data_IF_086292044325
#
_entry.id   IF_086292044325
#
_cell.length_a   1.000
_cell.length_b   1.000
_cell.length_c   1.000
_cell.angle_alpha   90.00
_cell.angle_beta   90.00
_cell.angle_gamma   90.00
#
_symmetry.space_group_name_H-M   'P 1'
#
loop_
_entity.id
_entity.type
_entity.pdbx_description
1 polymer ?
#
# COMPACT_ATOMS: atom_id res chain seq x y z
N UNK A 1 0.82 2.29 4.31
CA UNK A 1 1.76 1.65 4.38
C UNK A 1 1.84 1.16 6.56
N UNK A 2 2.39 2.37 6.93
CA UNK A 2 2.23 2.18 8.74
C UNK A 2 0.65 1.70 9.41
N UNK A 3 -0.31 2.31 8.58
CA UNK A 3 -1.72 1.63 8.63
C UNK A 3 -1.92 0.08 8.66
N UNK A 4 -1.45 -0.38 7.98
CA UNK A 4 -1.52 -1.66 7.44
C UNK A 4 -0.67 -2.74 8.50
N UNK A 5 1.03 -2.12 8.55
CA UNK A 5 1.77 -2.98 9.53
C UNK A 5 1.32 -3.25 10.86
N UNK A 6 0.59 -1.57 11.25
CA UNK A 6 0.17 -2.16 12.63
C UNK A 6 -1.31 -2.85 12.43
N UNK A 7 -2.51 -2.57 11.32
CA UNK A 7 -3.77 -2.89 11.29
C UNK A 7 -3.73 -4.81 11.15
N UNK A 8 -2.69 -5.66 10.78
CA UNK A 8 -2.16 -6.71 9.90
C UNK A 8 -1.04 -7.32 11.48
N UNK A 9 -0.54 -6.72 12.20
CA UNK A 9 0.32 -6.44 13.53
C UNK A 9 1.79 -7.14 13.41
N UNK A 10 1.71 -7.14 12.21
CA UNK A 10 3.28 -7.27 11.99
C UNK A 10 4.27 -6.90 12.54
N UNK A 11 3.57 -5.88 13.39
CA UNK A 11 4.72 -5.02 14.98
C UNK A 11 3.94 -4.82 15.79
N UNK A 12 4.83 -5.04 16.95
CA UNK A 12 3.98 -4.91 18.14
C UNK A 12 3.54 -3.38 18.77
N UNK A 13 2.25 -3.13 19.03
CA UNK A 13 1.36 -1.92 19.28
C UNK A 13 2.17 -1.13 20.02
N UNK A 14 3.36 -1.31 21.18
CA UNK A 14 4.24 -0.70 21.53
C UNK A 14 5.16 0.23 20.85
N UNK A 15 5.44 -0.56 19.42
CA UNK A 15 6.55 -0.18 18.65
C UNK A 15 5.31 1.47 17.74
N UNK A 16 4.23 1.72 17.94
CA UNK A 16 3.54 2.81 17.46
C UNK A 16 3.54 3.91 18.12
N UNK A 17 3.45 4.62 17.59
CA UNK A 17 2.48 6.17 18.42
C UNK A 17 1.82 6.40 17.47
N UNK A 18 0.34 7.17 18.77
CA UNK A 18 -1.11 7.65 17.79
C UNK A 18 -0.59 9.27 17.35
N UNK A 19 -0.27 9.70 16.44
CA UNK A 19 -0.55 11.15 16.13
C UNK A 19 -1.53 11.38 14.88
N UNK A 20 -2.24 12.61 15.10
CA UNK A 20 -3.34 13.66 14.72
C UNK A 20 -2.39 13.72 13.00
N UNK A 21 -3.10 13.10 12.56
CA UNK A 21 -2.82 13.14 10.47
C UNK A 21 -4.39 13.68 10.43
N UNK A 22 -4.35 14.36 9.10
CA UNK A 22 -5.79 14.84 8.11
C UNK A 22 -6.69 14.57 9.09
N UNK A 23 -6.74 15.19 10.14
CA UNK A 23 -7.74 15.51 11.71
C UNK A 23 -7.98 13.94 11.68
N UNK A 24 -7.49 12.40 11.70
CA UNK A 24 -7.76 11.53 12.31
C UNK A 24 -6.62 10.88 13.35
N UNK A 25 -6.35 9.94 14.72
CA UNK A 25 -5.86 9.48 15.18
C UNK A 25 -5.23 8.17 14.32
N UNK A 26 -3.42 8.83 14.15
CA UNK A 26 -2.98 7.64 12.90
C UNK A 26 -1.70 7.41 13.94
N UNK A 27 -1.82 5.89 13.15
CA UNK A 27 -0.21 5.11 14.17
C UNK A 27 0.85 4.58 13.02
N UNK A 28 1.77 5.86 13.36
CA UNK A 28 3.63 5.88 13.25
C UNK A 28 4.41 5.26 13.64
N UNK A 29 4.98 3.91 13.03
CA UNK A 29 6.52 3.28 13.69
C UNK A 29 6.98 4.14 14.19
N UNK A 30 7.32 3.97 15.11
CA UNK A 30 8.63 4.23 16.39
C UNK A 30 10.08 3.76 15.75
N UNK A 31 10.00 2.33 15.10
CA UNK A 31 11.26 1.65 14.56
C UNK A 31 11.72 2.36 13.39
N UNK A 32 12.96 3.09 13.94
CA UNK A 32 13.79 3.90 12.69
C UNK A 32 14.02 3.27 11.79
N UNK A 33 14.13 1.74 11.85
CA UNK A 33 14.58 1.05 10.11
C UNK A 33 13.58 0.86 9.61
N UNK A 34 12.20 0.31 9.80
CA UNK A 34 11.12 0.84 9.01
C UNK A 34 10.57 2.13 9.00
N UNK A 35 11.12 2.68 9.53
CA UNK A 35 10.76 4.21 9.05
C UNK A 35 12.07 4.61 7.80
N UNK A 36 12.81 4.79 8.08
CA UNK A 36 13.74 4.77 7.19
C UNK A 36 13.50 3.94 5.81
N UNK A 37 13.02 3.04 6.04
CA UNK A 37 12.78 2.07 4.80
C UNK A 37 11.52 2.33 3.99
N UNK A 38 10.28 2.79 5.08
CA UNK A 38 9.47 3.11 4.41
C UNK A 38 9.87 4.73 3.41
N UNK A 39 10.73 5.34 4.49
CA UNK A 39 10.75 7.08 4.12
C UNK A 39 11.49 6.84 2.54
N UNK A 40 12.49 5.90 2.43
CA UNK A 40 13.43 5.68 1.22
C UNK A 40 12.32 4.83 -0.06
N UNK A 41 11.45 4.26 -0.12
CA UNK A 41 10.41 3.67 -0.33
C UNK A 41 9.43 4.79 -1.24
N UNK A 42 8.64 5.63 -0.53
CA UNK A 42 7.96 7.03 -0.61
C UNK A 42 8.37 7.87 -1.68
N UNK A 43 10.20 7.91 -0.89
CA UNK A 43 11.03 9.04 -2.17
C UNK A 43 11.08 8.45 -3.56
N UNK A 44 11.00 7.32 -3.66
CA UNK A 44 11.24 6.94 -4.93
C UNK A 44 9.93 6.90 -5.54
N UNK A 45 8.58 6.10 -4.90
CA UNK A 45 7.43 6.34 -5.65
C UNK A 45 7.22 7.41 -5.88
N UNK A 46 7.32 8.67 -5.01
CA UNK A 46 7.28 9.75 -5.53
C UNK A 46 7.33 10.17 -6.83
N UNK A 47 9.25 10.10 -6.82
CA UNK A 47 9.77 10.26 -8.66
C UNK A 47 9.47 9.66 -9.69
N UNK A 48 9.08 8.51 -9.39
CA UNK A 48 7.82 7.56 -10.36
C UNK A 48 6.54 8.41 -11.09
N UNK A 49 5.88 8.89 -9.54
CA UNK A 49 4.43 8.82 -9.46
C UNK A 49 4.78 10.50 -10.62
N UNK A 50 5.61 11.51 -10.11
CA UNK A 50 5.54 13.35 -10.99
C UNK A 50 5.79 12.71 -11.68
N UNK A 51 6.96 11.49 -12.64
CA UNK A 51 6.94 11.12 -13.49
C UNK A 51 6.14 10.40 -15.21
N UNK A 52 4.67 10.30 -13.96
CA UNK A 52 4.04 9.44 -14.65
C UNK A 52 4.18 8.09 -15.11
N UNK A 53 5.25 7.69 -14.42
CA UNK A 53 5.63 6.35 -15.22
C UNK A 53 5.25 4.81 -13.55
N UNK A 54 4.62 5.50 -12.75
CA UNK A 54 3.97 4.60 -11.67
C UNK A 54 3.02 3.96 -11.89
N UNK A 55 2.63 3.00 -11.91
CA UNK A 55 1.69 1.70 -12.47
C UNK A 55 0.73 1.75 -11.68
N UNK A 56 1.38 0.54 -10.53
CA UNK A 56 1.07 0.15 -9.19
C UNK A 56 2.15 -0.44 -7.98
N UNK A 57 1.61 0.02 -6.90
CA UNK A 57 2.10 -0.41 -5.75
C UNK A 57 1.71 -1.41 -4.79
N UNK A 58 2.59 -2.61 -4.72
CA UNK A 58 2.30 -3.73 -3.83
C UNK A 58 2.80 -3.60 -2.67
N UNK A 59 2.17 -3.50 -1.33
CA UNK A 59 2.54 -4.38 -0.15
C UNK A 59 2.17 -5.84 -0.35
N UNK A 60 3.20 -6.35 -0.19
CA UNK A 60 3.02 -7.62 0.22
C UNK A 60 3.68 -8.08 1.79
N UNK A 61 2.68 -9.34 2.17
CA UNK A 61 2.65 -9.94 3.90
C UNK A 61 2.86 -10.85 3.19
N UNK A 62 4.33 -11.63 4.19
CA UNK A 62 4.50 -12.65 3.56
C UNK A 62 5.30 -13.58 4.82
N UNK A 63 4.78 -15.07 5.11
CA UNK A 63 5.44 -16.03 6.22
C UNK A 63 6.75 -15.95 6.49
N UNK A 64 7.19 -15.29 7.82
CA UNK A 64 8.62 -15.16 7.75
C UNK A 64 9.10 -17.05 7.55
N UNK A 65 8.75 -17.78 8.04
CA UNK A 65 9.31 -18.94 8.40
C UNK A 65 9.51 -19.98 6.85
N UNK A 66 8.19 -19.54 6.05
CA UNK A 66 8.24 -20.26 4.83
C UNK A 66 8.98 -19.18 3.70
N UNK A 67 8.72 -17.86 3.76
CA UNK A 67 8.67 -17.05 2.78
C UNK A 67 7.13 -17.02 1.60
N UNK A 68 6.00 -18.12 2.20
CA UNK A 68 4.77 -17.88 1.56
C UNK A 68 4.33 -16.65 1.38
N UNK A 69 3.38 -16.11 0.87
CA UNK A 69 2.93 -14.82 -0.12
C UNK A 69 1.28 -15.36 0.97
N UNK A 70 1.00 -14.38 1.51
CA UNK A 70 -0.17 -14.29 2.78
C UNK A 70 -1.38 -13.55 2.62
N UNK A 71 -0.63 -12.32 1.68
CA UNK A 71 -1.38 -11.13 1.60
C UNK A 71 -0.83 -10.66 0.62
N UNK A 72 -1.64 -9.07 -0.08
CA UNK A 72 -1.30 -8.23 -1.23
C UNK A 72 -1.92 -7.41 -1.51
N UNK A 73 -1.34 -6.50 -0.82
CA UNK A 73 -2.33 -4.63 -1.00
C UNK A 73 -1.77 -4.13 -2.42
N UNK A 74 -2.73 -4.39 -3.09
CA UNK A 74 -2.55 -3.49 -4.39
C UNK A 74 -3.19 -2.60 -4.27
N UNK A 75 -2.47 -1.29 -5.23
CA UNK A 75 -2.44 -0.26 -5.29
C UNK A 75 -2.31 0.46 -6.90
N UNK A 76 -2.98 0.12 -7.43
CA UNK A 76 -3.47 0.11 -9.00
C UNK A 76 -3.90 2.18 -9.14
N UNK A 77 -2.74 2.77 -9.55
CA UNK A 77 -2.78 4.02 -9.96
C UNK A 77 -2.65 4.38 -11.62
N UNK A 78 -3.77 5.11 -11.71
CA UNK A 78 -4.19 5.67 -12.95
C UNK A 78 -3.71 6.91 -12.96
N UNK A 79 -2.81 7.52 -13.59
CA UNK A 79 -2.25 9.07 -13.70
C UNK A 79 -2.58 9.54 -14.82
N UNK A 80 -3.05 10.97 -14.96
CA UNK A 80 -3.97 11.45 -16.29
C UNK A 80 -2.64 12.33 -16.82
N UNK A 81 -2.67 11.75 -18.23
CA UNK A 81 -1.77 12.38 -19.37
C UNK A 81 -1.70 13.40 -19.12
N UNK A 82 -2.67 14.18 -19.19
CA UNK A 82 -2.76 15.34 -20.05
C UNK A 82 -1.93 16.54 -18.71
N UNK A 83 -1.65 16.10 -17.39
CA UNK A 83 -1.38 16.69 -16.10
C UNK A 83 0.06 16.65 -16.24
N UNK A 84 0.54 15.36 -16.60
CA UNK A 84 1.94 14.88 -17.15
C UNK A 84 2.51 15.75 -18.43
N UNK A 85 1.78 15.51 -18.89
CA UNK A 85 2.28 16.14 -20.55
C UNK A 85 1.83 17.57 -20.86
N UNK A 86 0.80 18.41 -20.82
CA UNK A 86 0.76 19.17 -20.46
C UNK A 86 0.49 20.53 -19.30
N UNK A 87 0.97 19.98 -18.17
CA UNK A 87 1.33 20.51 -16.84
C UNK A 87 -0.30 21.57 -16.57
N UNK A 88 -1.13 20.27 -16.84
CA UNK A 88 -2.48 21.24 -16.50
C UNK A 88 -2.45 21.08 -15.21
N UNK A 89 -2.96 22.15 -14.44
CA UNK A 89 -2.92 22.39 -13.04
C UNK A 89 -4.78 21.85 -12.93
N UNK A 90 -5.03 20.53 -11.84
CA UNK A 90 -6.20 20.67 -11.79
C UNK A 90 -6.33 20.83 -10.09
N UNK A 91 -6.98 21.75 -9.70
CA UNK A 91 -6.91 21.85 -8.06
C UNK A 91 -8.32 21.37 -7.61
N UNK A 92 -7.99 20.72 -6.27
CA UNK A 92 -8.61 19.84 -5.73
C UNK A 92 -8.63 20.59 -4.11
N UNK A 93 -9.50 21.03 -3.06
CA UNK A 93 -9.27 21.73 -2.38
C UNK A 93 -8.87 20.48 -1.03
N UNK A 94 -7.91 21.26 -0.25
CA UNK A 94 -7.31 20.62 0.70
C UNK A 94 -8.50 19.62 1.90
N UNK A 95 -9.51 20.18 2.30
CA UNK A 95 -10.44 19.82 2.59
C UNK A 95 -11.08 18.24 1.77
N UNK A 96 -11.53 18.09 0.38
CA UNK A 96 -11.75 17.27 0.11
C UNK A 96 -10.86 16.40 -0.01
N UNK A 97 -9.23 16.49 -0.21
CA UNK A 97 -8.33 15.79 -0.49
C UNK A 97 -8.04 15.02 1.05
N UNK A 98 -8.38 15.54 1.70
CA UNK A 98 -8.05 15.42 3.68
C UNK A 98 -9.47 14.36 3.77
N UNK A 99 -10.91 13.90 3.03
CA UNK A 99 -11.53 13.49 3.54
C UNK A 99 -11.64 12.60 2.81
N UNK A 100 -11.34 12.38 1.63
CA UNK A 100 -10.76 11.12 1.06
C UNK A 100 -9.42 10.24 1.83
N UNK A 101 -8.57 11.20 1.53
CA UNK A 101 -7.63 10.20 2.37
C UNK A 101 -7.59 9.69 4.07
N UNK A 102 -8.97 10.46 4.63
CA UNK A 102 -9.45 9.55 5.85
C UNK A 102 -10.48 8.91 5.44
N UNK A 103 -11.46 8.91 4.17
CA UNK A 103 -12.19 7.71 3.67
C UNK A 103 -10.98 6.17 3.74
N UNK A 104 -10.50 6.33 2.78
CA UNK A 104 -9.09 5.66 2.45
C UNK A 104 -9.22 4.86 3.72
N UNK A 105 -8.16 5.73 4.93
CA UNK A 105 -7.24 5.23 6.36
C UNK A 105 -8.79 4.22 7.01
N UNK A 106 -9.95 4.86 7.31
CA UNK A 106 -11.24 4.05 7.94
C UNK A 106 -11.35 2.77 6.82
N UNK A 107 -11.56 2.66 5.81
CA UNK A 107 -11.59 1.45 5.20
C UNK A 107 -10.24 0.43 5.42
N UNK A 108 -9.18 0.77 5.01
CA UNK A 108 -8.14 0.15 5.84
C UNK A 108 -8.11 -0.63 6.82
N UNK A 109 -8.64 0.05 8.04
CA UNK A 109 -9.09 -0.16 8.86
C UNK A 109 -10.07 -1.43 9.21
N UNK A 110 -11.58 -1.11 8.26
CA UNK A 110 -12.57 -1.94 8.09
C UNK A 110 -11.96 -3.12 7.52
N UNK A 111 -11.26 -3.48 6.45
CA UNK A 111 -10.87 -4.26 5.77
C UNK A 111 -10.39 -5.03 6.63
N UNK A 112 -9.24 -5.20 7.76
CA UNK A 112 -9.01 -6.16 8.54
C UNK A 112 -10.53 -7.02 9.08
N UNK A 113 -11.82 -6.89 8.82
CA UNK A 113 -12.68 -7.68 9.47
C UNK A 113 -12.85 -8.65 8.28
N UNK A 114 -12.45 -8.39 7.22
CA UNK A 114 -12.80 -9.86 6.72
C UNK A 114 -11.48 -10.15 6.19
N UNK A 115 -10.45 -10.32 6.40
CA UNK A 115 -9.22 -10.53 6.41
C UNK A 115 -9.11 -11.67 7.85
N UNK A 116 -8.51 -12.97 6.93
CA UNK A 116 -8.16 -13.92 8.07
C UNK A 116 -7.23 -13.28 9.07
N UNK A 117 -6.54 -14.59 10.34
CA UNK A 117 -6.49 -13.96 10.61
C UNK A 117 -4.42 -14.48 10.48
N UNK A 118 -3.63 -13.69 10.88
CA UNK A 118 -2.02 -13.88 10.57
C UNK A 118 -1.83 -14.41 12.00
N UNK A 119 -1.95 -15.91 12.31
CA UNK A 119 -1.33 -16.41 12.95
C UNK A 119 -0.02 -17.29 13.07
N UNK A 120 0.79 -16.41 12.45
CA UNK A 120 2.51 -16.84 12.45
C UNK A 120 3.18 -15.24 12.44
N UNK A 121 4.55 -15.25 12.34
CA UNK A 121 5.45 -13.74 12.42
C UNK A 121 5.30 -13.55 10.98
N UNK A 122 4.99 -12.96 10.50
CA UNK A 122 5.32 -12.21 8.93
C UNK A 122 6.00 -11.22 8.87
N UNK A 123 6.10 -10.85 7.45
CA UNK A 123 7.53 -9.63 6.99
C UNK A 123 7.03 -9.55 5.77
N UNK A 124 7.12 -8.24 5.71
CA UNK A 124 6.43 -7.85 4.31
C UNK A 124 8.16 -7.27 3.36
N UNK A 125 7.00 -6.89 2.09
CA UNK A 125 7.95 -6.35 0.73
C UNK A 125 7.25 -5.19 0.18
N UNK A 126 7.68 -4.94 -0.17
CA UNK A 126 7.07 -3.73 -1.59
C UNK A 126 7.57 -3.85 -2.66
N UNK A 127 5.98 -3.85 -3.85
CA UNK A 127 6.70 -3.51 -5.30
C UNK A 127 6.61 -2.52 -5.67
N UNK A 128 6.95 -1.96 -6.62
CA UNK A 128 6.61 -1.29 -7.64
C UNK A 128 6.68 -1.79 -9.10
N UNK A 129 5.50 -0.92 -9.87
CA UNK A 129 5.47 -1.27 -11.18
C UNK A 129 5.48 0.02 -11.94
N UNK A 130 6.11 -0.28 -12.79
CA UNK A 130 6.83 1.08 -13.37
C UNK A 130 7.16 0.94 -15.06
N UNK A 131 6.58 1.73 -15.96
CA UNK A 131 6.84 1.88 -17.42
C UNK A 131 8.24 0.75 -17.37
N UNK A 132 8.12 -0.12 -18.93
CA UNK A 132 9.56 -0.47 -18.86
C UNK A 132 10.73 -0.02 -19.34
N UNK A 133 10.34 1.43 -19.87
CA UNK A 133 11.91 2.18 -20.26
C UNK A 133 12.37 3.28 -18.65
N UNK A 134 11.78 2.64 -17.69
CA UNK A 134 12.45 3.14 -16.39
C UNK A 134 13.73 2.88 -16.13
N UNK A 135 14.64 3.24 -15.70
CA UNK A 135 15.88 2.79 -15.01
C UNK A 135 15.66 2.19 -13.70
N UNK A 136 15.68 1.00 -13.51
CA UNK A 136 16.23 0.86 -11.98
C UNK A 136 17.15 1.04 -11.09
N UNK A 137 16.41 1.55 -10.28
CA UNK A 137 17.33 3.05 -9.28
C UNK A 137 18.41 1.88 -8.53
N UNK A 138 19.78 2.23 -7.98
CA UNK A 138 20.53 1.33 -7.23
C UNK A 138 19.89 0.84 -6.15
N UNK A 139 18.98 1.20 -5.92
CA UNK A 139 18.35 0.88 -3.96
C UNK A 139 17.28 -0.23 -4.72
N UNK A 140 16.87 -0.27 -5.79
CA UNK A 140 15.75 -1.57 -6.25
C UNK A 140 16.11 -2.50 -6.81
N UNK A 141 15.34 -3.61 -7.09
CA UNK A 141 15.73 -4.80 -7.91
C UNK A 141 14.75 -5.28 -8.29
N UNK A 142 14.76 -5.90 -9.94
CA UNK A 142 13.88 -6.65 -10.31
C UNK A 142 13.03 -7.79 -9.71
N UNK A 143 12.11 -7.76 -9.41
CA UNK A 143 11.66 -9.08 -8.59
C UNK A 143 10.51 -9.77 -9.17
N UNK A 144 10.32 -11.10 -8.88
CA UNK A 144 8.87 -11.28 -9.44
C UNK A 144 7.43 -10.83 -8.47
N UNK A 145 6.50 -11.07 -9.25
CA UNK A 145 5.18 -10.53 -8.97
C UNK A 145 4.53 -11.02 -7.70
N UNK A 146 5.42 -12.30 -7.05
CA UNK A 146 5.11 -12.29 -5.42
C UNK A 146 3.15 -12.58 -5.53
N UNK A 147 3.02 -13.79 -6.55
CA UNK A 147 1.24 -14.18 -6.55
C UNK A 147 1.05 -14.87 -5.82
N UNK A 148 -0.04 -15.54 -4.97
CA UNK A 148 -1.09 -16.13 -3.99
C UNK A 148 -1.69 -16.67 -4.84
N UNK A 149 -1.58 -18.04 -5.24
CA UNK A 149 -2.04 -19.24 -5.45
C UNK A 149 -3.61 -19.17 -5.22
N UNK A 150 -4.99 -19.41 -6.21
CA UNK A 150 -6.12 -19.45 -6.13
C UNK A 150 -6.49 -18.40 -4.80
N UNK A 151 -5.92 -16.89 -4.90
CA UNK A 151 -6.48 -16.06 -3.49
C UNK A 151 -8.00 -15.88 -3.86
N UNK A 152 -8.32 -15.22 -2.66
CA UNK A 152 -9.98 -14.34 -2.10
C UNK A 152 -9.03 -12.82 -2.70
N UNK A 153 -9.92 -12.46 -2.91
CA UNK A 153 -9.88 -10.66 -3.40
C UNK A 153 -11.12 -9.96 -2.82
N UNK A 154 -10.85 -8.47 -2.58
CA UNK A 154 -11.46 -7.47 -1.64
C UNK A 154 -11.06 -6.33 -2.70
N UNK A 155 -11.75 -5.83 -2.94
CA UNK A 155 -11.80 -4.72 -3.60
C UNK A 155 -12.51 -3.70 -2.83
N UNK A 156 -11.60 -2.65 -2.25
CA UNK A 156 -11.95 -1.66 -1.65
C UNK A 156 -11.94 -0.26 -2.26
N UNK A 157 -12.72 0.92 -2.14
CA UNK A 157 -12.78 1.87 -2.86
C UNK A 157 -11.95 2.77 -3.54
N UNK A 158 -12.31 3.26 -4.57
CA UNK A 158 -11.37 3.96 -5.01
C UNK A 158 -11.05 5.19 -4.93
N UNK A 159 -9.84 6.16 -5.06
CA UNK A 159 -10.20 7.69 -4.93
C UNK A 159 -9.19 8.11 -6.07
N UNK A 160 -9.52 9.02 -6.24
CA UNK A 160 -9.35 10.64 -7.07
C UNK A 160 -9.19 11.77 -6.85
N UNK A 161 -7.87 12.06 -6.81
CA UNK A 161 -7.00 12.83 -6.82
C UNK A 161 -7.53 14.21 -7.93
N UNK A 162 -8.39 13.89 -8.99
CA UNK A 162 -8.29 14.49 -10.03
C UNK A 162 -7.16 14.29 -10.64
N UNK A 163 -5.72 14.19 -10.50
CA UNK A 163 -4.95 13.48 -11.46
C UNK A 163 -3.78 12.29 -11.19
N UNK A 164 -4.32 12.22 -10.20
CA UNK A 164 -3.91 10.27 -9.80
C UNK A 164 -5.92 9.87 -9.46
N UNK A 165 -5.85 8.69 -9.55
CA UNK A 165 -6.91 7.53 -9.34
C UNK A 165 -6.42 6.74 -8.74
N UNK A 166 -6.58 6.08 -7.70
CA UNK A 166 -5.79 5.02 -6.98
C UNK A 166 -7.12 3.47 -6.77
N UNK A 167 -7.11 2.86 -7.32
CA UNK A 167 -7.78 1.62 -7.12
C UNK A 167 -7.38 0.72 -5.90
N UNK A 168 -7.67 0.01 -4.88
CA UNK A 168 -7.23 -0.57 -4.11
C UNK A 168 -7.71 -1.82 -4.19
N UNK A 169 -6.75 -3.08 -4.11
CA UNK A 169 -8.11 -4.55 -4.23
C UNK A 169 -6.35 -5.27 -3.32
N UNK A 170 -7.15 -5.81 -2.20
CA UNK A 170 -6.27 -6.76 -1.42
C UNK A 170 -6.98 -8.20 -1.52
N UNK A 171 -5.64 -8.58 -2.17
CA UNK A 171 -5.93 -10.44 -2.51
C UNK A 171 -4.80 -10.89 -0.84
N UNK A 172 -5.83 -12.50 -0.77
CA UNK A 172 -5.05 -12.59 0.51
C UNK A 172 -5.54 -14.45 0.47
N UNK A 173 -4.77 -15.05 0.90
CA UNK A 173 -4.73 -16.96 0.72
C UNK A 173 -5.67 -17.20 1.76
N UNK A 174 -6.55 -18.12 0.53
CA UNK A 174 -7.66 -19.10 1.26
C UNK A 174 -7.08 -20.17 2.47
N UNK A 175 -7.39 -19.96 3.91
CA UNK A 175 -7.27 -21.48 4.27
C UNK A 175 -8.23 -22.13 3.84
N UNK A 176 -8.12 -22.90 3.73
CA UNK A 176 -8.86 -24.08 3.23
C UNK A 176 -9.24 -25.18 4.61
N UNK A 177 -8.82 -24.54 6.16
CA UNK A 177 -9.80 -24.82 7.30
C UNK A 177 -11.03 -24.92 7.80
N UNK A 178 -11.92 -24.30 6.02
CA UNK A 178 -13.38 -24.17 7.24
C UNK A 178 -14.33 -24.84 6.57
N UNK A 179 -13.76 -25.92 5.91
CA UNK A 179 -14.64 -26.73 4.76
C UNK A 179 -14.46 -28.16 5.40
N UNK A 180 -14.52 -28.95 6.96
CA UNK A 180 -14.43 -30.23 7.17
C UNK A 180 -15.45 -30.57 8.15
#
# INVERSE_FOLDING_TARGET
MFSILYNRGLYLEESFVKVKKYGLPMLLTQDESVKSFIANVIAQLSEWLEAGKLQRIVLVIMSKATNEVLERWNFSIETDSEVVEKGVSREKSDKEIMREIQAIMRQIASSITYLPCLDEACVFDVLAYTDKDVAVPFTWIESDPKLIANPQMVKLHSFDTKIHKVDTLVSYKNDEWDEQ
#
